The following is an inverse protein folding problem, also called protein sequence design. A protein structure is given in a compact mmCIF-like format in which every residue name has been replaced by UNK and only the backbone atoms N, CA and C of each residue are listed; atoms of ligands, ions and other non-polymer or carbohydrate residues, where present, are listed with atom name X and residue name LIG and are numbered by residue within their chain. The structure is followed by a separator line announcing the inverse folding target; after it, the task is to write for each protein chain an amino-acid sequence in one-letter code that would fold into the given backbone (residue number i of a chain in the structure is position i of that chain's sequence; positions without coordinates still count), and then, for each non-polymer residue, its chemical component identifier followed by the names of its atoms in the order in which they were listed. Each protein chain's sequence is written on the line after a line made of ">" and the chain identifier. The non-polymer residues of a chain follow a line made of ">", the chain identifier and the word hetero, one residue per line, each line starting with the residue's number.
data_IF_107056447017
#
_entry.id   IF_107056447017
#
_cell.length_a   1.000
_cell.length_b   1.000
_cell.length_c   1.000
_cell.angle_alpha   90.00
_cell.angle_beta   90.00
_cell.angle_gamma   90.00
#
_symmetry.space_group_name_H-M   'P 1'
#
loop_
_entity.id
_entity.type
_entity.pdbx_description
1 polymer ?
#
# COMPACT_ATOMS: atom_id res chain seq x y z
N UNK A 1 -24.22 11.66 -0.70
CA UNK A 1 -24.98 11.71 0.76
C UNK A 1 -23.58 11.02 1.43
N UNK A 2 -22.88 11.91 2.00
CA UNK A 2 -21.46 11.85 2.44
C UNK A 2 -21.47 10.79 3.65
N UNK A 3 -21.19 9.70 4.17
CA UNK A 3 -20.59 8.75 4.76
C UNK A 3 -19.75 9.33 6.13
N UNK A 4 -20.95 9.57 7.42
CA UNK A 4 -19.71 10.33 8.50
C UNK A 4 -18.88 9.54 9.32
N UNK A 5 -17.66 9.86 10.09
CA UNK A 5 -16.86 8.75 10.84
C UNK A 5 -17.85 7.86 11.77
N UNK A 6 -18.89 8.55 11.95
CA UNK A 6 -19.60 8.03 12.74
C UNK A 6 -20.40 6.49 12.59
N UNK A 7 -19.75 5.95 11.50
CA UNK A 7 -20.55 4.71 11.46
C UNK A 7 -19.36 3.68 11.88
N UNK A 8 -18.19 3.77 11.46
CA UNK A 8 -16.63 3.30 12.46
C UNK A 8 -17.40 3.31 14.21
N UNK A 9 -17.55 4.28 14.60
CA UNK A 9 -17.82 4.44 15.65
C UNK A 9 -18.87 4.00 16.52
N UNK A 10 -19.66 3.34 15.72
CA UNK A 10 -21.37 2.74 16.06
C UNK A 10 -21.41 0.96 16.09
N UNK A 11 -20.21 0.98 14.93
CA UNK A 11 -19.77 -0.63 15.72
C UNK A 11 -18.84 -1.11 16.59
N UNK A 12 -17.99 -0.04 16.93
CA UNK A 12 -17.43 -0.02 18.10
C UNK A 12 -17.94 0.01 19.50
N UNK A 13 -19.30 0.64 19.74
CA UNK A 13 -19.70 0.57 21.18
C UNK A 13 -20.84 -0.48 21.54
N UNK A 14 -21.31 -2.03 20.39
CA UNK A 14 -21.07 -2.72 20.87
C UNK A 14 -20.62 -3.94 21.91
N UNK A 15 -19.16 -4.08 21.81
CA UNK A 15 -17.95 -4.79 22.51
C UNK A 15 -18.11 -4.21 23.42
N UNK A 16 -18.36 -3.08 24.08
CA UNK A 16 -18.14 -2.49 25.15
C UNK A 16 -18.35 -3.46 26.77
N UNK A 17 -18.96 -4.71 26.66
CA UNK A 17 -19.68 -5.43 27.86
C UNK A 17 -18.81 -6.22 27.31
N UNK A 18 -17.25 -6.83 27.69
CA UNK A 18 -16.86 -7.33 28.27
C UNK A 18 -15.79 -8.09 28.22
N UNK A 19 -14.57 -6.97 28.86
CA UNK A 19 -13.14 -7.90 29.37
C UNK A 19 -12.39 -6.77 30.49
N UNK A 20 -12.06 -7.22 31.29
CA UNK A 20 -11.26 -6.63 31.90
C UNK A 20 -9.97 -7.29 31.63
N UNK A 21 -9.04 -5.92 30.68
CA UNK A 21 -7.93 -6.36 30.07
C UNK A 21 -6.67 -6.58 31.80
N UNK A 22 -6.11 -7.88 31.77
CA UNK A 22 -5.20 -8.18 32.52
C UNK A 22 -3.89 -7.29 32.30
N UNK A 23 -2.91 -6.66 32.83
CA UNK A 23 -1.52 -6.16 32.51
C UNK A 23 -0.64 -6.98 32.03
N UNK A 24 -0.88 -7.12 30.34
CA UNK A 24 -0.26 -7.68 29.41
C UNK A 24 -0.01 -6.31 28.31
N UNK A 25 1.10 -5.45 28.39
CA UNK A 25 1.40 -4.73 27.46
C UNK A 25 1.69 -5.04 26.41
N UNK A 26 1.37 -6.43 25.67
CA UNK A 26 1.94 -6.71 23.92
C UNK A 26 0.89 -6.68 23.69
N UNK A 27 1.05 -6.69 22.07
CA UNK A 27 0.50 -6.30 21.38
C UNK A 27 0.04 -7.79 20.66
N UNK A 28 -1.17 -7.89 20.44
CA UNK A 28 -2.26 -9.42 20.07
C UNK A 28 -1.16 -9.86 19.21
N UNK A 29 -1.37 -11.39 18.90
CA UNK A 29 -0.95 -12.00 17.87
C UNK A 29 -1.71 -11.96 17.14
N UNK A 30 -1.76 -12.29 15.51
CA UNK A 30 -2.83 -12.26 14.43
C UNK A 30 -1.96 -13.59 13.49
N UNK A 31 -2.41 -14.96 13.99
CA UNK A 31 -1.96 -16.26 12.73
C UNK A 31 -2.95 -16.40 12.29
N UNK A 32 -2.48 -16.56 10.82
CA UNK A 32 -3.27 -16.96 9.61
C UNK A 32 -2.57 -17.94 8.39
N UNK A 33 -3.41 -18.47 7.67
CA UNK A 33 -3.29 -18.86 6.88
C UNK A 33 -3.53 -18.47 5.22
N UNK A 34 -3.36 -19.59 3.91
CA UNK A 34 -4.50 -19.31 3.13
C UNK A 34 -5.76 -19.08 3.01
N UNK A 35 -6.45 -20.32 4.51
CA UNK A 35 -7.65 -20.08 4.51
C UNK A 35 -8.52 -18.94 4.82
N UNK A 36 -7.88 -17.98 5.43
CA UNK A 36 -8.22 -16.69 6.31
C UNK A 36 -8.43 -15.67 4.72
N UNK A 37 -7.73 -15.92 3.26
CA UNK A 37 -8.00 -14.90 2.48
C UNK A 37 -9.06 -14.75 1.88
N UNK A 38 -9.53 -13.95 1.75
CA UNK A 38 -10.83 -13.37 0.98
C UNK A 38 -10.37 -12.95 -0.38
N UNK A 39 -10.73 -13.88 -1.57
CA UNK A 39 -9.83 -13.88 -2.88
C UNK A 39 -11.14 -13.04 -3.63
N UNK A 40 -12.38 -12.89 -3.01
CA UNK A 40 -12.89 -11.93 -4.06
C UNK A 40 -14.32 -11.81 -2.89
N UNK A 41 -14.48 -10.19 -2.89
CA UNK A 41 -15.44 -9.72 -2.11
C UNK A 41 -16.43 -8.35 -3.06
N UNK A 42 -17.75 -8.49 -2.55
CA UNK A 42 -18.30 -7.57 -3.34
C UNK A 42 -19.47 -6.60 -2.22
N UNK A 43 -18.75 -5.79 -1.89
CA UNK A 43 -19.13 -4.88 -1.09
C UNK A 43 -18.56 -3.37 -1.54
N UNK A 44 -19.11 -2.51 -1.62
CA UNK A 44 -19.38 -1.05 -1.31
C UNK A 44 -18.17 -0.47 -0.48
N UNK A 45 -17.29 0.43 -1.06
CA UNK A 45 -16.95 1.67 0.16
C UNK A 45 -17.06 2.08 0.67
N UNK A 46 -16.75 1.76 2.28
CA UNK A 46 -17.93 2.92 3.07
C UNK A 46 -18.72 1.89 3.75
N UNK A 47 -18.93 0.78 2.91
CA UNK A 47 -19.97 -0.02 3.87
C UNK A 47 -19.11 -1.63 3.90
N UNK A 48 -18.13 -1.25 5.23
CA UNK A 48 -17.40 -2.50 5.60
C UNK A 48 -17.88 -3.67 6.03
N UNK A 49 -18.13 -4.93 5.87
CA UNK A 49 -17.94 -6.28 6.29
C UNK A 49 -16.86 -6.10 6.67
N UNK A 50 -16.39 -6.64 7.93
CA UNK A 50 -15.44 -6.49 8.34
C UNK A 50 -14.70 -7.74 9.09
N UNK A 51 -13.93 -8.70 8.53
CA UNK A 51 -12.81 -9.79 9.27
C UNK A 51 -12.53 -9.28 10.16
N UNK A 52 -12.06 -10.60 10.94
CA UNK A 52 -11.43 -10.60 12.00
C UNK A 52 -10.34 -9.92 12.44
N UNK A 53 -9.36 -10.04 11.26
CA UNK A 53 -8.19 -9.25 10.97
C UNK A 53 -8.69 -7.37 10.98
N UNK A 54 -9.45 -7.27 10.06
CA UNK A 54 -10.01 -5.67 10.44
C UNK A 54 -10.81 -5.71 11.83
N UNK A 55 -11.51 -6.28 12.47
CA UNK A 55 -11.63 -5.83 13.71
C UNK A 55 -10.66 -5.61 14.79
N UNK A 56 -9.57 -6.38 14.58
CA UNK A 56 -8.53 -6.33 15.68
C UNK A 56 -7.54 -5.25 15.20
N UNK A 57 -7.62 -4.91 14.00
CA UNK A 57 -6.42 -3.70 13.57
C UNK A 57 -7.19 -2.30 13.93
N UNK A 58 -8.59 -2.19 13.37
CA UNK A 58 -9.00 -0.70 13.67
C UNK A 58 -9.48 -0.44 15.33
N UNK A 59 -9.63 -1.92 16.20
CA UNK A 59 -9.83 -1.47 17.37
C UNK A 59 -8.75 -1.23 18.09
N UNK A 60 -7.36 -1.86 17.53
CA UNK A 60 -6.35 -1.63 18.43
C UNK A 60 -5.28 -0.39 17.97
N UNK A 61 -5.65 0.42 16.34
CA UNK A 61 -5.54 1.39 16.24
C UNK A 61 -6.36 3.10 17.03
N UNK A 62 -7.88 2.16 17.13
CA UNK A 62 -8.40 3.51 18.12
C UNK A 62 -7.99 3.24 19.46
N UNK A 63 -7.63 1.99 20.20
CA UNK A 63 -6.76 2.50 21.58
C UNK A 63 -5.62 2.80 21.50
N UNK A 64 -4.50 2.84 20.45
CA UNK A 64 -3.38 4.03 20.05
C UNK A 64 -3.94 5.19 20.32
N UNK A 65 -5.03 5.43 19.96
CA UNK A 65 -5.62 6.91 19.90
C UNK A 65 -5.94 7.35 20.95
N UNK A 66 -6.56 6.72 21.56
CA UNK A 66 -7.49 6.88 22.88
C UNK A 66 -6.08 7.29 23.90
N UNK A 67 -4.96 6.90 23.61
CA UNK A 67 -3.70 6.56 24.47
C UNK A 67 -2.96 7.59 24.07
N UNK A 68 -3.22 8.73 23.01
CA UNK A 68 -2.51 9.73 22.55
C UNK A 68 -1.40 9.88 21.78
N UNK A 69 -1.43 8.84 21.26
CA UNK A 69 0.70 8.09 20.81
C UNK A 69 0.75 8.81 19.27
N UNK A 70 -0.49 9.63 18.95
CA UNK A 70 -0.28 10.52 17.89
C UNK A 70 0.04 11.59 17.87
N UNK A 71 0.65 12.50 16.90
CA UNK A 71 1.34 13.52 16.93
C UNK A 71 -0.30 14.40 16.40
N UNK A 72 -1.15 14.24 16.05
CA UNK A 72 -2.13 15.08 15.72
C UNK A 72 -3.48 14.21 15.38
N UNK A 73 -4.55 15.02 15.65
CA UNK A 73 -5.65 14.04 14.81
C UNK A 73 -6.05 14.37 13.81
N UNK A 74 -6.35 13.21 13.35
CA UNK A 74 -7.00 12.76 11.73
C UNK A 74 -8.46 12.86 11.32
N UNK A 75 -9.15 13.55 13.25
CA UNK A 75 -11.12 13.46 13.07
C UNK A 75 -11.59 14.99 12.23
N UNK A 76 -12.13 14.29 11.30
CA UNK A 76 -12.70 15.67 10.71
C UNK A 76 -11.95 15.85 9.66
N UNK A 77 -11.12 15.46 9.51
CA UNK A 77 -10.72 16.31 8.10
C UNK A 77 -11.10 16.35 6.85
N UNK A 78 -11.16 17.51 6.59
CA UNK A 78 -12.20 17.80 5.32
C UNK A 78 -11.78 16.98 3.85
N UNK A 79 -12.60 16.43 3.72
CA UNK A 79 -12.72 15.13 2.38
C UNK A 79 -13.42 15.77 1.35
N UNK A 80 -12.79 15.85 0.02
CA UNK A 80 -13.88 16.21 -1.03
C UNK A 80 -13.42 15.02 -2.38
N UNK A 81 -14.33 14.94 -2.98
CA UNK A 81 -13.46 14.22 -4.24
C UNK A 81 -13.31 14.79 -5.39
N UNK A 82 -12.21 15.36 -5.90
CA UNK A 82 -12.56 16.26 -7.22
C UNK A 82 -13.25 15.80 -8.40
N UNK A 83 -14.15 16.85 -8.94
CA UNK A 83 -14.85 16.30 -10.18
C UNK A 83 -14.06 16.01 -11.38
N UNK A 84 -13.81 15.20 -11.94
CA UNK A 84 -13.16 14.70 -13.40
C UNK A 84 -13.06 13.41 -14.10
N UNK A 85 -12.27 13.00 -14.58
CA UNK A 85 -11.98 11.47 -15.16
C UNK A 85 -11.61 10.37 -13.51
N UNK A 86 -10.61 11.11 -13.00
CA UNK A 86 -10.02 10.42 -11.94
C UNK A 86 -10.48 10.22 -10.70
N UNK A 87 -11.85 10.98 -10.54
CA UNK A 87 -12.70 11.36 -9.00
C UNK A 87 -11.35 11.04 -8.00
N UNK A 88 -10.69 12.28 -7.93
CA UNK A 88 -9.35 12.21 -7.14
C UNK A 88 -9.69 12.50 -5.85
N UNK A 89 -9.61 11.78 -4.85
CA UNK A 89 -10.01 11.87 -3.58
C UNK A 89 -8.68 12.69 -2.56
N UNK A 90 -9.62 14.04 -2.28
CA UNK A 90 -8.06 15.06 -1.26
C UNK A 90 -8.83 15.16 -0.07
N UNK A 91 -7.83 15.26 0.71
CA UNK A 91 -7.94 15.75 2.31
C UNK A 91 -6.82 16.70 2.36
N UNK A 92 -7.69 17.41 3.07
CA UNK A 92 -7.32 19.02 3.63
C UNK A 92 -5.99 18.42 5.00
N UNK A 93 -4.65 18.41 5.30
CA UNK A 93 -3.89 17.96 6.14
C UNK A 93 -3.00 18.83 6.51
N UNK A 94 -3.41 20.24 6.61
CA UNK A 94 -2.32 21.51 6.54
C UNK A 94 -1.00 21.24 7.52
N UNK A 95 -1.84 20.06 9.23
CA UNK A 95 -0.70 19.73 9.84
C UNK A 95 0.27 19.16 9.33
N UNK A 96 0.07 18.68 8.34
CA UNK A 96 1.13 17.05 8.09
C UNK A 96 2.74 18.27 7.43
N UNK A 97 2.58 19.44 6.97
CA UNK A 97 3.44 20.21 6.26
C UNK A 97 4.67 20.24 7.55
N UNK A 98 4.35 20.60 8.66
CA UNK A 98 5.11 21.10 9.83
C UNK A 98 5.10 19.77 11.14
N UNK A 99 4.19 19.35 10.90
CA UNK A 99 4.25 17.80 11.92
C UNK A 99 5.73 16.52 11.26
N UNK A 100 5.35 16.59 10.05
CA UNK A 100 6.15 15.65 9.71
C UNK A 100 7.58 15.35 10.23
N UNK A 101 7.97 14.26 10.24
CA UNK A 101 9.97 14.11 10.25
C UNK A 101 10.44 14.70 9.65
N UNK A 102 11.77 15.15 9.79
CA UNK A 102 12.94 14.80 8.44
C UNK A 102 12.82 13.81 8.48
N UNK A 103 12.88 13.78 7.18
CA UNK A 103 13.37 12.15 6.46
C UNK A 103 15.08 12.00 6.58
N UNK A 104 15.39 11.00 6.62
CA UNK A 104 16.70 10.42 6.69
C UNK A 104 17.13 10.88 5.41
N UNK A 105 19.11 11.30 5.81
CA UNK A 105 19.79 11.68 4.46
C UNK A 105 19.88 10.32 3.74
N UNK A 106 19.30 10.78 2.29
CA UNK A 106 19.34 9.96 0.98
C UNK A 106 19.84 10.07 -0.21
N UNK A 107 20.82 8.90 0.05
CA UNK A 107 21.70 9.19 -1.32
C UNK A 107 21.86 8.58 -2.57
N UNK A 108 21.45 7.11 -2.05
CA UNK A 108 20.51 6.00 -3.24
C UNK A 108 19.53 5.69 -2.78
N UNK A 109 18.84 4.58 -4.09
CA UNK A 109 17.18 3.77 -3.74
C UNK A 109 18.09 2.39 -2.65
N UNK A 110 19.05 1.79 -3.03
CA UNK A 110 19.51 0.86 -1.98
C UNK A 110 20.87 1.71 -1.00
N UNK A 111 20.59 2.00 0.82
CA UNK A 111 21.46 2.48 1.32
C UNK A 111 20.75 1.10 2.59
N UNK A 112 22.66 0.73 3.03
CA UNK A 112 22.30 0.27 4.12
C UNK A 112 21.36 0.53 5.43
N UNK A 113 20.94 -0.28 6.43
CA UNK A 113 20.49 -0.16 7.60
C UNK A 113 21.48 0.77 8.52
N UNK A 114 20.51 1.76 9.23
CA UNK A 114 21.80 2.63 10.22
C UNK A 114 20.56 2.56 11.47
N UNK A 115 21.86 2.34 12.18
CA UNK A 115 20.83 1.66 13.47
C UNK A 115 21.32 3.16 14.70
N UNK A 116 22.17 3.70 14.40
CA UNK A 116 21.59 5.36 14.92
C UNK A 116 20.72 6.28 14.23
N UNK A 117 20.11 5.70 13.55
CA UNK A 117 18.91 6.80 12.66
C UNK A 117 17.70 6.39 13.44
N UNK A 118 16.98 7.33 13.19
CA UNK A 118 15.16 6.52 13.96
C UNK A 118 15.40 5.54 13.20
N UNK A 119 14.30 3.74 13.92
CA UNK A 119 14.12 3.09 12.92
C UNK A 119 13.26 2.51 13.95
N UNK A 120 12.09 1.43 13.50
CA UNK A 120 11.05 0.57 14.13
C UNK A 120 11.05 0.54 15.23
N UNK A 121 12.15 -0.27 15.41
CA UNK A 121 12.41 -0.70 16.89
C UNK A 121 12.57 0.29 18.39
N UNK A 122 12.65 1.79 18.06
CA UNK A 122 12.44 2.42 18.75
C UNK A 122 11.67 2.76 19.05
N UNK A 123 10.20 2.31 18.71
CA UNK A 123 8.82 2.51 18.85
C UNK A 123 8.39 2.45 20.23
N UNK A 124 7.54 3.17 20.86
CA UNK A 124 7.14 3.97 22.44
C UNK A 124 6.11 2.16 22.61
N UNK A 125 6.13 1.78 23.56
CA UNK A 125 5.13 0.52 23.74
C UNK A 125 3.47 1.37 23.49
N UNK A 126 2.64 0.83 23.35
CA UNK A 126 1.07 0.70 22.51
C UNK A 126 1.74 1.49 21.14
N UNK A 127 2.27 1.61 20.03
CA UNK A 127 2.84 2.32 18.89
C UNK A 127 2.48 1.16 18.25
N UNK A 128 2.72 -0.53 18.39
CA UNK A 128 3.09 -1.59 18.08
C UNK A 128 1.10 -2.34 18.13
N UNK A 129 0.36 -2.60 17.24
CA UNK A 129 -0.88 -2.84 16.99
C UNK A 129 -1.64 -4.19 17.12
N UNK A 130 -0.82 -5.01 16.11
CA UNK A 130 -0.68 -6.23 16.36
C UNK A 130 0.50 -6.58 15.41
N UNK A 131 0.98 -8.20 15.82
CA UNK A 131 1.88 -8.82 15.40
C UNK A 131 1.45 -10.06 14.31
N UNK A 132 1.81 -10.07 13.44
CA UNK A 132 1.59 -10.94 11.87
C UNK A 132 2.11 -12.31 11.87
N UNK A 133 1.61 -13.72 11.73
CA UNK A 133 2.27 -14.84 11.82
C UNK A 133 1.37 -15.49 10.56
N UNK A 134 1.88 -15.47 9.38
CA UNK A 134 1.52 -16.51 8.30
C UNK A 134 2.32 -18.15 8.46
N UNK A 135 1.49 -18.83 9.12
CA UNK A 135 1.74 -20.42 8.97
C UNK A 135 1.30 -21.13 7.29
N UNK A 136 1.89 -20.90 6.50
CA UNK A 136 1.43 -22.14 5.47
C UNK A 136 1.56 -23.61 5.92
N UNK A 137 0.29 -24.34 5.43
CA UNK A 137 -0.55 -25.59 5.71
C UNK A 137 0.52 -26.34 5.21
N UNK A 138 1.08 -27.52 5.91
CA UNK A 138 2.04 -28.53 5.23
C UNK A 138 1.69 -29.60 4.32
N UNK A 139 0.29 -29.58 4.38
CA UNK A 139 -0.58 -30.83 3.36
C UNK A 139 0.08 -30.95 2.01
N UNK A 140 0.30 -29.63 1.47
CA UNK A 140 0.45 -29.49 -0.05
C UNK A 140 2.39 -29.55 0.08
N UNK A 141 2.87 -30.65 -0.13
CA UNK A 141 4.56 -31.27 0.02
C UNK A 141 4.20 -31.44 -2.04
N UNK A 142 4.18 -31.29 -2.13
CA UNK A 142 4.58 -31.28 -3.89
C UNK A 142 6.02 -31.36 -4.08
N UNK A 143 7.41 -32.02 -4.85
CA UNK A 143 8.63 -32.55 -4.63
C UNK A 143 8.90 -31.36 -5.67
N UNK A 144 8.31 -30.06 -5.16
CA UNK A 144 8.99 -28.68 -5.81
C UNK A 144 10.28 -28.38 -5.38
N UNK A 145 11.31 -28.39 -5.62
CA UNK A 145 12.57 -27.82 -5.09
C UNK A 145 12.70 -26.54 -5.03
N UNK A 146 11.46 -25.93 -4.75
CA UNK A 146 11.13 -24.13 -4.51
C UNK A 146 10.82 -24.34 -3.45
N UNK A 147 11.79 -24.25 -2.10
CA UNK A 147 11.75 -24.33 -0.72
C UNK A 147 10.83 -22.75 -0.22
N UNK A 148 11.05 -21.75 -1.35
CA UNK A 148 10.37 -20.48 -0.58
C UNK A 148 8.99 -20.44 -0.99
N UNK A 149 8.28 -21.71 -1.35
CA UNK A 149 6.56 -21.25 -1.45
C UNK A 149 6.21 -21.57 0.20
N UNK A 150 6.74 -22.52 1.02
CA UNK A 150 6.51 -22.75 2.47
C UNK A 150 7.23 -22.07 3.41
N UNK A 151 7.93 -21.39 2.96
CA UNK A 151 8.26 -19.76 4.03
C UNK A 151 7.16 -19.46 5.10
N UNK A 152 7.63 -19.56 6.49
CA UNK A 152 6.30 -18.67 7.29
C UNK A 152 6.80 -17.12 7.24
N UNK A 153 5.75 -15.94 6.85
CA UNK A 153 5.99 -14.87 6.58
C UNK A 153 5.71 -13.78 7.84
N UNK A 154 6.15 -13.74 8.53
CA UNK A 154 6.13 -12.05 10.01
C UNK A 154 6.08 -11.20 9.51
N UNK A 155 5.67 -10.04 10.32
CA UNK A 155 5.59 -8.66 10.60
C UNK A 155 4.76 -8.06 11.36
N UNK A 156 4.45 -6.92 11.97
CA UNK A 156 4.38 -6.07 12.79
C UNK A 156 3.33 -4.83 11.93
N UNK A 157 1.70 -4.79 12.50
CA UNK A 157 1.43 -3.90 12.07
C UNK A 157 1.64 -2.66 13.59
N UNK A 158 2.33 -1.47 12.98
CA UNK A 158 2.18 -0.43 13.97
C UNK A 158 1.96 1.06 13.42
N UNK A 159 1.38 2.39 14.13
CA UNK A 159 0.69 2.81 13.70
C UNK A 159 1.47 4.03 13.42
N UNK A 160 1.33 4.69 12.39
CA UNK A 160 2.06 6.19 11.89
C UNK A 160 1.52 6.72 12.92
N UNK A 161 2.51 7.43 13.78
CA UNK A 161 2.24 8.30 14.97
C UNK A 161 2.19 10.11 13.94
N UNK A 162 2.04 10.25 12.77
CA UNK A 162 1.92 11.80 11.52
C UNK A 162 1.10 10.69 10.85
N UNK A 163 -0.16 10.50 11.20
CA UNK A 163 -1.31 9.85 10.12
C UNK A 163 -1.95 10.95 9.25
N UNK A 164 -2.38 10.04 7.75
CA UNK A 164 -2.85 10.66 6.94
C UNK A 164 -4.60 11.08 6.80
N UNK A 165 -4.74 10.02 7.64
CA UNK A 165 -6.63 9.46 7.55
C UNK A 165 -6.71 8.83 8.51
N UNK A 166 -7.33 8.52 9.13
CA UNK A 166 -7.84 7.20 10.54
C UNK A 166 -7.61 6.14 9.55
N UNK A 167 -7.17 5.08 10.76
CA UNK A 167 -6.26 3.45 10.09
C UNK A 167 -5.05 3.83 9.67
N UNK A 168 -4.11 4.96 9.37
CA UNK A 168 -3.03 4.69 8.97
C UNK A 168 -1.77 4.24 10.34
N UNK A 169 -0.99 3.36 9.44
CA UNK A 169 -0.70 2.62 10.53
C UNK A 169 0.67 1.95 9.29
N UNK A 170 1.70 1.35 9.59
CA UNK A 170 2.86 0.77 8.66
C UNK A 170 2.69 -0.88 8.97
N UNK A 171 2.87 -1.48 8.03
CA UNK A 171 3.19 -2.83 8.39
C UNK A 171 4.86 -2.91 7.80
N UNK A 172 5.19 -3.66 8.83
CA UNK A 172 6.75 -3.68 8.92
C UNK A 172 7.20 -5.48 9.13
N UNK A 173 7.42 -5.65 7.86
CA UNK A 173 8.28 -7.20 7.81
C UNK A 173 9.18 -7.40 8.66
N UNK A 174 9.41 -8.33 9.72
CA UNK A 174 10.80 -8.62 10.38
C UNK A 174 11.22 -7.55 11.45
N UNK A 175 10.36 -6.82 11.98
CA UNK A 175 10.72 -5.56 12.54
C UNK A 175 12.16 -5.78 13.26
N UNK A 176 12.30 -7.21 14.31
CA UNK A 176 13.87 -7.40 14.74
C UNK A 176 15.19 -7.64 14.04
N UNK A 177 14.94 -7.88 12.34
CA UNK A 177 15.86 -8.02 11.59
C UNK A 177 16.50 -6.49 10.19
N UNK A 178 15.92 -5.66 11.56
CA UNK A 178 16.04 -4.07 10.80
C UNK A 178 16.29 -3.80 9.26
N UNK A 179 15.93 -4.51 8.36
CA UNK A 179 15.69 -4.70 7.25
C UNK A 179 16.23 -3.32 6.52
N UNK A 180 16.95 -3.00 5.65
CA UNK A 180 16.77 -1.69 5.08
C UNK A 180 15.65 -1.48 4.29
N UNK A 181 15.52 -0.17 4.03
CA UNK A 181 13.88 0.34 2.77
C UNK A 181 13.76 -0.21 1.81
N UNK A 182 14.01 -1.45 1.47
CA UNK A 182 14.63 -2.20 0.20
C UNK A 182 13.17 -3.73 0.24
N UNK A 183 12.27 -3.26 -0.82
CA UNK A 183 11.07 -4.78 -0.81
C UNK A 183 11.97 -5.95 -1.10
N UNK A 184 11.39 -6.94 0.05
CA UNK A 184 11.76 -8.37 -0.13
C UNK A 184 10.83 -9.02 -0.18
N UNK A 185 10.83 -10.14 -1.12
CA UNK A 185 9.69 -11.21 -1.18
C UNK A 185 8.88 -11.32 -0.16
N UNK A 186 9.15 -11.48 1.28
CA UNK A 186 8.57 -11.94 2.26
C UNK A 186 7.75 -10.84 2.61
N UNK A 187 8.40 -9.63 2.57
CA UNK A 187 7.64 -8.39 2.60
C UNK A 187 6.89 -7.97 2.12
N UNK A 188 6.24 -8.13 0.41
CA UNK A 188 5.18 -7.94 -0.61
C UNK A 188 4.55 -9.18 -0.18
N UNK A 189 4.90 -10.57 -0.21
CA UNK A 189 3.82 -11.52 0.75
C UNK A 189 3.13 -10.82 1.76
N UNK A 190 3.55 -10.33 2.85
CA UNK A 190 3.07 -9.85 4.03
C UNK A 190 2.51 -9.28 3.31
N UNK A 191 2.59 -7.70 2.33
CA UNK A 191 1.71 -6.73 2.53
C UNK A 191 0.15 -7.25 1.08
N UNK A 192 0.97 -7.95 0.14
CA UNK A 192 -0.69 -9.21 -0.72
C UNK A 192 -1.41 -9.83 0.90
N UNK A 193 -1.03 -10.31 1.74
CA UNK A 193 -1.38 -11.22 2.77
C UNK A 193 -2.75 -10.54 3.53
N UNK A 194 -2.03 -9.30 3.81
CA UNK A 194 -2.86 -7.79 4.65
C UNK A 194 -3.96 -7.38 3.95
N UNK A 195 -3.67 -7.59 2.80
CA UNK A 195 -5.24 -6.96 1.88
C UNK A 195 -5.90 -7.80 1.64
N UNK A 196 -5.41 -9.30 1.45
CA UNK A 196 -6.38 -11.00 1.31
C UNK A 196 -6.93 -11.06 2.61
N UNK A 197 -6.62 -10.75 3.86
CA UNK A 197 -7.00 -11.18 5.21
C UNK A 197 -7.97 -10.06 5.42
N UNK A 198 -8.23 -9.06 4.49
CA UNK A 198 -9.36 -8.17 4.94
C UNK A 198 -10.41 -8.18 4.02
N UNK A 199 -11.26 -8.22 4.59
CA UNK A 199 -12.85 -8.49 3.80
C UNK A 199 -13.31 -7.32 3.61
N UNK A 200 -12.50 -6.04 3.60
CA UNK A 200 -12.93 -5.06 2.78
C UNK A 200 -12.21 -3.86 1.90
N UNK A 201 -12.48 -3.84 0.88
CA UNK A 201 -12.17 -3.11 -0.37
C UNK A 201 -11.34 -1.41 0.10
N UNK A 202 -11.54 -1.11 1.51
CA UNK A 202 -10.79 0.07 1.58
C UNK A 202 -9.80 -0.02 2.00
N UNK A 203 -9.22 -1.21 2.46
CA UNK A 203 -7.78 -1.96 2.99
C UNK A 203 -6.37 -1.52 1.66
N UNK A 204 -5.67 -0.66 1.87
CA UNK A 204 -4.48 0.02 1.11
C UNK A 204 -3.54 -0.57 1.94
N UNK A 205 -2.31 -1.20 0.79
CA UNK A 205 -1.24 -0.74 1.42
C UNK A 205 -0.28 0.20 0.34
N UNK A 206 0.76 0.64 0.47
CA UNK A 206 1.54 1.69 -0.02
C UNK A 206 2.92 1.50 -0.09
N UNK A 207 3.85 1.44 -0.93
CA UNK A 207 5.29 1.46 -0.15
C UNK A 207 5.78 2.36 -1.16
N UNK A 208 7.08 3.17 -0.55
CA UNK A 208 8.25 4.56 -0.99
C UNK A 208 9.39 3.63 -0.94
N UNK A 209 10.04 3.80 -2.32
CA UNK A 209 11.70 3.31 -2.03
C UNK A 209 12.68 4.39 -1.57
N UNK A 210 13.76 4.20 -0.82
CA UNK A 210 14.35 5.27 -0.72
C UNK A 210 14.60 6.32 -2.21
N UNK A 211 14.46 7.30 -2.34
CA UNK A 211 14.41 8.39 -3.07
C UNK A 211 13.05 8.23 -3.91
N UNK A 212 12.13 7.26 -3.93
CA UNK A 212 10.64 7.04 -3.84
C UNK A 212 10.12 7.95 -2.62
N UNK A 213 9.85 9.08 -1.91
CA UNK A 213 9.60 9.68 -0.91
C UNK A 213 9.79 8.96 0.44
N UNK A 214 10.21 7.76 0.83
CA UNK A 214 10.69 7.58 1.85
C UNK A 214 10.84 8.08 2.99
N UNK A 215 11.14 7.88 4.31
CA UNK A 215 11.58 9.18 5.46
C UNK A 215 12.26 8.21 6.49
N UNK A 216 11.85 6.42 6.58
CA UNK A 216 12.62 5.65 6.92
C UNK A 216 13.27 4.90 6.83
N UNK A 217 14.61 4.67 6.46
CA UNK A 217 15.17 3.28 6.38
C UNK A 217 15.06 2.19 7.09
N UNK A 218 13.98 1.68 7.15
CA UNK A 218 13.58 0.16 7.92
C UNK A 218 12.67 -0.33 7.01
N UNK A 219 12.55 -1.67 6.54
CA UNK A 219 11.79 -1.87 5.86
C UNK A 219 10.09 -1.60 6.12
N UNK A 220 9.43 -0.82 5.57
CA UNK A 220 8.02 -1.03 5.83
C UNK A 220 7.36 -0.40 4.85
N UNK A 221 5.34 -1.01 4.54
CA UNK A 221 4.65 -0.16 4.01
C UNK A 221 3.79 0.48 4.81
N UNK A 222 3.09 1.71 4.32
CA UNK A 222 2.24 2.01 4.70
C UNK A 222 0.62 1.37 4.34
N UNK A 223 -0.04 1.42 5.60
CA UNK A 223 -1.69 0.45 5.39
C UNK A 223 -2.52 1.55 5.71
N UNK A 224 -3.54 1.33 5.60
CA UNK A 224 -4.74 2.54 5.86
C UNK A 224 -5.72 1.99 5.36
N UNK A 225 -6.88 2.06 5.65
CA UNK A 225 -8.96 2.30 5.23
C UNK A 225 -9.38 3.25 4.51
N UNK A 226 -9.49 3.12 3.63
CA UNK A 226 -9.87 4.64 2.92
C UNK A 226 -11.29 4.15 2.07
N UNK A 227 -12.12 5.55 2.91
CA UNK A 227 -13.76 4.47 2.22
C UNK A 227 -14.75 5.52 1.22
N UNK A 228 -13.19 5.64 0.46
CA UNK A 228 -13.83 5.94 -1.26
C UNK A 228 -13.18 5.37 -2.65
N UNK A 229 -13.87 4.76 -3.27
CA UNK A 229 -13.00 4.26 -4.32
C UNK A 229 -12.08 5.27 -4.98
N UNK A 230 -10.68 4.76 -5.31
CA UNK A 230 -9.65 4.88 -6.52
C UNK A 230 -9.76 4.54 -8.05
N UNK A 231 -10.02 5.21 -8.72
CA UNK A 231 -9.76 5.19 -10.22
C UNK A 231 -9.11 3.70 -10.88
N UNK A 232 -7.90 3.80 -9.88
CA UNK A 232 -6.46 2.64 -10.45
C UNK A 232 -7.54 1.20 -10.25
N UNK A 233 -8.28 1.09 -9.08
CA UNK A 233 -8.60 0.12 -8.92
C UNK A 233 -9.77 -0.80 -9.96
N UNK A 234 -9.87 -0.13 -10.94
CA UNK A 234 -10.81 -0.46 -12.22
C UNK A 234 -10.12 0.24 -13.27
N UNK A 235 -9.21 0.59 -13.39
CA UNK A 235 -8.66 1.52 -14.33
C UNK A 235 -8.58 0.41 -15.79
N UNK A 236 -8.93 0.59 -17.12
CA UNK A 236 -8.42 0.34 -18.01
C UNK A 236 -6.72 -0.23 -17.94
N UNK A 237 -6.07 -1.20 -18.64
CA UNK A 237 -5.04 -1.39 -18.83
C UNK A 237 -4.77 -2.62 -20.26
N UNK A 238 -3.54 -1.85 -20.82
CA UNK A 238 -3.03 -2.78 -21.85
C UNK A 238 -1.87 -3.87 -21.81
N UNK A 239 -1.99 -5.02 -22.31
CA UNK A 239 -0.50 -5.81 -22.07
C UNK A 239 0.69 -5.41 -22.58
N UNK A 240 1.61 -5.49 -21.70
CA UNK A 240 3.15 -4.62 -21.80
C UNK A 240 3.64 -6.07 -22.38
N UNK A 241 3.62 -6.46 -21.46
CA UNK A 241 4.66 -8.45 -21.97
C UNK A 241 4.60 -9.30 -20.74
N UNK A 242 4.56 -10.36 -21.23
CA UNK A 242 4.12 -11.63 -20.36
C UNK A 242 3.13 -10.97 -18.93
N UNK A 243 3.24 -11.66 -17.77
CA UNK A 243 2.39 -11.08 -16.58
C UNK A 243 2.33 -9.46 -16.57
N UNK A 244 3.08 -8.76 -17.24
CA UNK A 244 3.11 -7.51 -17.02
C UNK A 244 2.32 -6.75 -17.72
N UNK A 245 1.47 -5.36 -17.32
CA UNK A 245 0.35 -4.57 -17.86
C UNK A 245 0.55 -3.30 -17.77
N UNK A 246 0.46 -2.45 -18.35
CA UNK A 246 0.33 -0.65 -18.50
C UNK A 246 -0.99 -0.08 -18.30
N UNK A 247 -1.34 1.20 -17.94
CA UNK A 247 -2.68 1.68 -18.13
C UNK A 247 -3.18 2.37 -19.17
N UNK A 248 -4.26 2.32 -19.80
CA UNK A 248 -4.59 3.10 -21.19
C UNK A 248 -4.61 4.27 -21.25
N UNK A 249 -4.95 5.14 -19.67
CA UNK A 249 -5.16 6.13 -19.92
C UNK A 249 -5.42 7.13 -18.17
N UNK A 250 -4.46 6.54 -17.66
CA UNK A 250 -3.79 7.11 -16.14
C UNK A 250 -2.70 8.19 -16.12
N UNK A 251 -3.03 9.26 -15.33
CA UNK A 251 -2.20 10.59 -15.52
C UNK A 251 -0.87 9.86 -15.36
N UNK A 252 -0.78 9.17 -14.31
CA UNK A 252 1.12 8.53 -14.14
C UNK A 252 1.22 6.83 -15.11
N UNK A 253 1.97 6.78 -15.73
CA UNK A 253 2.65 5.41 -16.17
C UNK A 253 2.66 4.41 -15.50
N UNK A 254 2.65 3.71 -15.11
CA UNK A 254 2.54 2.49 -14.27
C UNK A 254 2.68 0.76 -15.01
N UNK A 255 4.04 0.31 -14.11
CA UNK A 255 3.38 -1.29 -14.75
C UNK A 255 2.96 -2.02 -13.33
N UNK A 256 1.71 -2.57 -14.10
CA UNK A 256 0.26 -3.51 -13.12
C UNK A 256 0.34 -4.95 -12.86
N UNK A 257 0.68 -5.33 -11.99
CA UNK A 257 -0.07 -6.94 -12.05
C UNK A 257 -0.97 -7.14 -11.11
N UNK A 258 -1.32 -8.28 -11.77
CA UNK A 258 -2.84 -8.73 -10.87
C UNK A 258 -2.60 -10.08 -10.26
N UNK A 259 -3.15 -10.68 -9.50
CA UNK A 259 -3.53 -11.78 -8.68
C UNK A 259 -4.50 -12.66 -9.75
N UNK A 260 -4.00 -13.76 -9.82
CA UNK A 260 -4.29 -14.81 -11.12
C UNK A 260 -4.16 -16.15 -10.51
N UNK A 261 -5.34 -16.92 -10.32
CA UNK A 261 -5.45 -18.45 -10.22
C UNK A 261 -4.98 -18.61 -8.19
N UNK A 262 -5.33 -17.35 -7.31
CA UNK A 262 -5.19 -17.25 -6.04
C UNK A 262 -3.55 -17.62 -5.71
N UNK A 263 -2.76 -17.32 -6.33
CA UNK A 263 -1.24 -17.14 -6.75
C UNK A 263 -0.37 -16.52 -6.54
N UNK A 264 -0.63 -16.22 -4.70
CA UNK A 264 0.09 -14.98 -4.23
C UNK A 264 1.53 -14.99 -4.48
N UNK A 265 1.98 -16.07 -4.37
CA UNK A 265 3.33 -16.38 -4.61
C UNK A 265 3.90 -16.14 -5.70
N UNK A 266 3.71 -16.28 -7.02
CA UNK A 266 3.65 -16.40 -8.27
C UNK A 266 3.64 -14.91 -8.47
N UNK A 267 2.57 -14.09 -8.19
CA UNK A 267 2.22 -12.71 -8.13
C UNK A 267 3.70 -11.62 -7.76
N UNK A 268 3.91 -12.11 -6.05
CA UNK A 268 4.93 -11.63 -5.45
C UNK A 268 6.32 -11.68 -5.99
N UNK A 269 6.79 -12.75 -6.73
CA UNK A 269 8.00 -12.80 -7.79
C UNK A 269 7.74 -12.82 -9.06
N UNK A 270 7.16 -12.14 -9.82
CA UNK A 270 6.57 -11.70 -10.89
C UNK A 270 6.80 -9.67 -10.65
N UNK A 271 6.35 -9.39 -9.53
CA UNK A 271 6.35 -7.93 -9.16
C UNK A 271 7.95 -7.97 -8.86
N UNK A 272 8.71 -8.61 -7.85
CA UNK A 272 9.94 -8.92 -7.30
C UNK A 272 10.89 -8.97 -8.66
N UNK A 273 11.15 -9.46 -9.52
CA UNK A 273 11.64 -9.57 -10.73
C UNK A 273 11.75 -7.89 -11.28
N UNK A 274 10.27 -7.28 -11.12
CA UNK A 274 10.76 -6.06 -11.76
C UNK A 274 10.91 -4.87 -11.14
N UNK A 275 10.77 -4.97 -9.52
CA UNK A 275 11.38 -4.32 -8.20
C UNK A 275 13.15 -4.73 -8.72
N UNK A 276 13.57 -5.67 -8.82
CA UNK A 276 15.06 -6.26 -8.97
C UNK A 276 16.15 -5.33 -9.85
N UNK A 277 15.09 -5.10 -10.90
CA UNK A 277 14.97 -4.54 -12.28
C UNK A 277 15.49 -2.74 -11.73
N UNK A 278 14.36 -2.22 -11.44
CA UNK A 278 14.49 -0.96 -10.61
C UNK A 278 15.93 -0.55 -10.17
N UNK A 279 15.73 -1.77 -8.94
CA UNK A 279 16.77 -1.74 -8.08
C UNK A 279 18.19 -1.66 -8.38
N UNK A 280 18.40 -2.47 -9.38
CA UNK A 280 19.69 -2.27 -10.42
C UNK A 280 20.10 -1.31 -11.00
N UNK A 281 19.28 -0.88 -11.47
CA UNK A 281 19.58 0.60 -12.42
C UNK A 281 19.06 1.45 -11.64
N UNK A 282 19.25 1.82 -10.57
CA UNK A 282 18.88 2.73 -9.17
C UNK A 282 17.81 3.77 -9.32
N UNK A 283 16.88 2.92 -10.07
CA UNK A 283 15.32 3.78 -10.22
C UNK A 283 14.21 3.91 -9.02
N UNK A 284 14.07 4.93 -8.71
CA UNK A 284 13.49 5.66 -6.96
C UNK A 284 12.02 4.74 -7.89
N UNK A 285 11.18 4.27 -6.92
CA UNK A 285 9.63 3.57 -6.97
C UNK A 285 8.92 3.73 -6.19
N UNK A 286 7.83 3.48 -6.24
CA UNK A 286 6.68 3.33 -5.66
C UNK A 286 5.48 1.67 -5.60
N UNK A 287 5.08 1.25 -4.95
CA UNK A 287 4.40 0.06 -5.06
C UNK A 287 3.40 0.32 -4.67
N UNK A 288 2.30 0.54 -5.27
CA UNK A 288 0.26 0.32 -4.02
C UNK A 288 -0.32 -0.95 -4.72
N UNK A 289 -0.78 -1.37 -3.62
CA UNK A 289 -1.71 -2.82 -3.70
C UNK A 289 -2.87 -2.34 -3.15
N UNK A 290 -4.20 -2.86 -4.14
CA UNK A 290 -5.00 -2.68 -3.64
C UNK A 290 -6.09 -3.84 -4.74
N UNK A 291 -7.26 -4.18 -3.55
CA UNK A 291 -8.25 -4.77 -4.58
C UNK A 291 -8.71 -4.17 -5.72
N UNK A 292 -9.16 -5.28 -6.50
CA UNK A 292 -9.59 -4.31 -8.08
C UNK A 292 -10.22 -5.35 -8.65
N UNK A 293 -10.83 -4.99 -9.76
CA UNK A 293 -11.13 -6.06 -10.87
C UNK A 293 -10.15 -6.42 -11.65
N UNK A 294 -11.10 -7.46 -12.32
CA UNK A 294 -9.29 -7.86 -13.52
C UNK A 294 -9.31 -6.81 -14.41
N UNK A 295 -8.20 -7.07 -15.20
CA UNK A 295 -7.45 -6.20 -16.14
C UNK A 295 -8.01 -6.71 -17.65
N UNK A 296 -9.02 -5.76 -17.74
CA UNK A 296 -10.33 -6.14 -19.02
C UNK A 296 -9.99 -6.29 -20.05
N UNK A 297 -9.83 -6.91 -21.33
CA UNK A 297 -9.36 -7.02 -22.57
C UNK A 297 -10.44 -6.66 -23.41
N UNK A 298 -10.94 -5.70 -23.94
CA UNK A 298 -11.93 -5.07 -24.69
C UNK A 298 -13.13 -6.01 -24.83
N UNK A 299 -13.92 -4.94 -24.65
CA UNK A 299 -15.90 -5.17 -25.01
C UNK A 299 -15.97 -5.20 -23.45
N UNK A 300 -17.20 -4.16 -22.86
CA UNK A 300 -18.27 -4.48 -21.73
C UNK A 300 -17.54 -4.36 -20.56
N UNK A 301 -17.24 -3.02 -20.58
CA UNK A 301 -18.15 -2.03 -19.19
C UNK A 301 -19.36 -3.19 -18.55
N UNK A 302 -19.84 -3.58 -18.37
CA UNK A 302 -21.35 -4.67 -17.80
C UNK A 302 -20.77 -3.49 -16.58
N UNK A 303 -21.67 -3.51 -15.91
CA UNK A 303 -21.72 -2.52 -14.26
C UNK A 303 -21.30 -4.09 -13.55
N UNK A 304 -20.02 -3.43 -12.80
CA UNK A 304 -19.68 -4.17 -11.97
C UNK A 304 -18.88 -3.68 -11.30
N UNK A 305 -19.59 -2.85 -10.63
CA UNK A 305 -18.90 -1.49 -9.67
C UNK A 305 -18.73 -2.04 -8.69
N UNK A 306 -19.35 -3.14 -7.82
CA UNK A 306 -18.79 -3.73 -6.56
C UNK A 306 -18.37 -4.95 -6.54
N UNK A 307 -17.94 -5.68 -7.83
CA UNK A 307 -17.09 -7.01 -7.53
C UNK A 307 -15.69 -6.17 -7.37
N UNK A 308 -15.01 -6.93 -6.39
CA UNK A 308 -13.03 -7.03 -6.48
C UNK A 308 -13.05 -8.43 -6.69
N UNK A 309 -12.34 -8.76 -7.47
CA UNK A 309 -12.26 -10.54 -7.95
C UNK A 309 -10.45 -10.50 -7.83
N UNK A 310 -9.76 -9.32 -8.00
CA UNK A 310 -8.27 -9.74 -7.39
C UNK A 310 -7.69 -8.52 -6.70
N UNK A 311 -6.31 -8.75 -6.46
CA UNK A 311 -5.75 -7.93 -6.19
C UNK A 311 -4.84 -7.15 -7.32
N UNK A 312 -4.51 -5.59 -7.24
CA UNK A 312 -3.68 -5.31 -8.07
C UNK A 312 -2.33 -4.65 -7.71
N UNK A 313 -1.41 -4.87 -8.25
CA UNK A 313 -0.12 -4.43 -8.06
C UNK A 313 0.57 -3.32 -8.83
N UNK A 314 0.52 -2.18 -8.44
CA UNK A 314 0.79 -1.22 -9.60
C UNK A 314 2.08 -0.84 -9.35
N UNK A 315 3.51 -0.47 -10.09
CA UNK A 315 4.69 -0.20 -9.89
C UNK A 315 4.93 1.39 -10.72
N UNK A 316 5.35 2.29 -9.97
CA UNK A 316 5.84 3.69 -10.49
C UNK A 316 7.26 3.55 -10.09
N UNK A 317 7.84 3.14 -11.42
CA UNK A 317 9.28 4.26 -11.94
C UNK A 317 8.63 5.60 -11.63
N UNK A 318 10.09 6.65 -10.91
CA UNK A 318 10.31 7.99 -10.69
C UNK A 318 11.22 8.58 -10.52
N UNK A 319 11.46 9.86 -10.48
CA UNK A 319 12.53 10.46 -10.67
C UNK A 319 12.78 10.33 -9.05
N UNK A 320 13.96 10.43 -8.96
CA UNK A 320 14.71 10.46 -7.32
C UNK A 320 14.60 11.44 -6.67
N UNK A 321 14.09 11.85 -5.52
CA UNK A 321 13.90 13.04 -4.68
C UNK A 321 14.92 13.07 -3.32
N UNK A 322 16.10 13.62 -3.47
CA UNK A 322 16.65 13.99 -2.52
C UNK A 322 16.12 14.83 -1.42
N UNK A 323 15.30 15.72 -1.46
CA UNK A 323 14.83 16.67 -0.12
C UNK A 323 13.25 16.69 -0.85
N UNK A 324 12.52 15.99 0.58
CA UNK A 324 10.71 15.85 0.53
C UNK A 324 10.37 17.03 1.28
N UNK A 325 11.19 18.43 0.84
CA UNK A 325 10.87 19.17 1.20
C UNK A 325 9.93 20.50 0.52
N UNK A 326 10.28 20.34 -0.52
CA UNK A 326 9.82 20.83 -2.18
C UNK A 326 7.60 20.47 -1.89
N UNK A 327 7.21 20.24 -1.21
CA UNK A 327 6.07 20.45 -1.17
C UNK A 327 5.49 21.84 -0.32
N UNK A 328 5.30 22.41 -1.96
CA UNK A 328 4.30 23.59 -2.03
C UNK A 328 2.62 23.03 -1.74
N UNK A 329 2.08 22.03 -2.41
CA UNK A 329 1.01 21.81 -2.46
C UNK A 329 0.38 20.68 -1.87
N UNK A 330 1.34 19.44 -1.84
CA UNK A 330 1.01 18.01 -1.81
C UNK A 330 2.31 17.52 -2.25
N UNK A 331 2.76 16.00 -1.48
CA UNK A 331 3.81 15.40 -1.44
C UNK A 331 3.09 14.10 -3.14
N UNK A 332 4.83 14.18 -3.88
CA UNK A 332 4.08 13.32 -5.30
C UNK A 332 4.80 11.86 -4.28
N UNK A 333 4.32 11.38 -3.82
CA UNK A 333 4.43 10.21 -2.62
C UNK A 333 3.47 8.99 -3.57
N UNK A 334 3.74 7.53 -2.62
CA UNK A 334 2.79 6.55 -3.17
C UNK A 334 0.81 6.67 -3.52
N UNK A 335 0.68 7.53 -1.98
CA UNK A 335 -1.02 7.33 -2.32
C UNK A 335 -1.26 8.30 -2.98
N UNK A 336 -0.70 9.68 -3.42
CA UNK A 336 -0.99 10.64 -4.17
C UNK A 336 -0.83 10.24 -5.69
N UNK A 337 -0.28 8.98 -5.31
CA UNK A 337 -0.14 8.35 -7.54
C UNK A 337 -1.01 7.33 -7.27
N UNK A 338 -1.80 7.06 -6.88
CA UNK A 338 -2.95 5.96 -6.43
C UNK A 338 -4.28 6.85 -6.78
N UNK A 339 -4.26 8.68 -6.21
CA UNK A 339 -5.31 9.32 -6.32
C UNK A 339 -5.97 10.15 -5.05
N UNK A 340 -5.22 9.44 -3.95
CA UNK A 340 -5.55 9.78 -2.95
C UNK A 340 -4.74 10.92 -2.09
N UNK A 341 -4.62 11.78 -1.72
CA UNK A 341 -3.83 13.15 -2.02
C UNK A 341 -4.40 14.21 -0.70
N UNK A 342 -3.29 13.86 0.30
CA UNK A 342 -3.35 15.43 1.22
C UNK A 342 -2.48 16.23 0.82
N UNK A 343 -3.67 17.29 0.85
CA UNK A 343 -3.44 18.55 0.82
C UNK A 343 -2.88 19.72 1.76
N UNK A 344 -2.22 20.36 1.39
CA UNK A 344 -1.23 21.23 2.66
C UNK A 344 -1.46 22.52 3.03
N UNK A 345 -2.27 23.22 1.90
CA UNK A 345 -2.49 24.62 1.52
C UNK A 345 -3.96 25.11 1.64
N UNK A 346 -4.75 25.54 2.32
CA UNK A 346 -5.88 25.95 2.55
C UNK A 346 -6.24 26.51 1.57
N UNK A 347 -5.51 27.72 0.89
CA UNK A 347 -5.55 29.14 -0.05
C UNK A 347 -5.64 28.17 -1.27
N UNK A 348 -5.51 27.25 -1.50
CA UNK A 348 -5.87 26.43 -2.77
C UNK A 348 -6.91 25.29 -2.45
N UNK A 349 -7.44 24.91 -1.52
CA UNK A 349 -8.02 24.11 -1.40
C UNK A 349 -9.62 24.09 -2.08
N UNK A 350 -10.33 25.46 -1.97
CA UNK A 350 -11.36 25.29 -2.67
C UNK A 350 -11.58 25.42 -4.46
N UNK A 351 -10.10 25.88 -4.93
CA UNK A 351 -10.25 26.33 -6.39
C UNK A 351 -9.45 24.86 -6.85
N UNK A 352 -8.92 23.96 -6.18
CA UNK A 352 -7.98 22.45 -6.28
C UNK A 352 -8.84 21.82 -8.09
N UNK A 353 -8.15 21.36 -8.84
CA UNK A 353 -8.62 20.86 -10.21
C UNK A 353 -7.98 19.65 -10.16
N UNK A 354 -7.98 18.20 -10.59
CA UNK A 354 -7.50 17.32 -11.04
C UNK A 354 -6.21 17.74 -11.93
N UNK A 355 -6.52 18.34 -12.78
CA UNK A 355 -4.60 19.15 -13.56
C UNK A 355 -3.83 19.41 -12.50
N UNK A 356 -4.11 20.26 -11.52
CA UNK A 356 -3.53 20.86 -10.62
C UNK A 356 -2.51 19.75 -9.49
N UNK A 357 -3.25 18.23 -10.07
CA UNK A 357 -2.77 17.10 -9.13
C UNK A 357 -2.20 16.34 -10.27
N UNK A 358 -2.83 15.80 -11.12
CA UNK A 358 -2.32 15.39 -12.30
C UNK A 358 -0.82 15.67 -12.86
N UNK A 359 -0.88 16.70 -13.36
CA UNK A 359 0.18 17.26 -14.07
C UNK A 359 2.05 17.18 -13.11
N UNK A 360 1.92 17.87 -11.91
CA UNK A 360 3.32 16.96 -11.34
C UNK A 360 3.26 16.08 -10.96
N UNK A 361 2.28 14.54 -10.90
CA UNK A 361 2.21 13.15 -10.68
C UNK A 361 2.84 12.67 -12.04
N UNK A 362 2.33 13.16 -13.05
CA UNK A 362 2.85 12.25 -14.57
C UNK A 362 4.01 13.15 -14.52
N UNK A 363 4.68 14.09 -14.56
CA UNK A 363 5.98 14.66 -14.49
C UNK A 363 6.66 14.05 -14.03
N UNK A 364 6.57 13.70 -12.34
CA UNK A 364 7.45 12.55 -11.67
C UNK A 364 7.57 11.54 -12.39
N UNK A 365 6.91 10.96 -13.07
CA UNK A 365 6.56 9.19 -13.35
C UNK A 365 7.66 9.32 -14.92
N UNK A 366 7.10 10.03 -15.42
CA UNK A 366 6.69 9.33 -17.00
C UNK A 366 8.37 9.98 -17.51
N UNK A 367 9.40 10.44 -17.45
CA UNK A 367 10.93 9.91 -18.22
C UNK A 367 11.16 8.55 -17.78
N UNK A 368 11.47 8.74 -16.07
CA UNK A 368 11.65 7.14 -15.59
C UNK A 368 10.71 6.17 -16.12
N UNK A 369 9.72 5.62 -16.56
CA UNK A 369 8.74 5.09 -17.31
C UNK A 369 9.50 4.60 -18.20
N UNK A 370 9.44 5.60 -19.51
CA UNK A 370 9.97 6.15 -20.58
C UNK A 370 11.30 5.36 -21.09
N UNK A 371 11.92 5.62 -20.15
CA UNK A 371 13.51 5.27 -20.10
C UNK A 371 13.60 3.54 -19.40
N UNK A 372 12.91 3.03 -18.78
CA UNK A 372 12.87 2.11 -18.13
C UNK A 372 11.76 0.74 -19.22
N UNK A 373 11.14 1.31 -19.32
CA UNK A 373 9.75 0.38 -20.18
C UNK A 373 10.29 -0.63 -21.25
N UNK A 374 10.86 -0.54 -22.14
CA UNK A 374 12.07 -0.81 -23.12
C UNK A 374 12.80 -2.49 -22.33
N UNK A 375 13.21 -2.06 -21.16
CA UNK A 375 14.25 -3.28 -20.45
C UNK A 375 12.92 -4.28 -19.68
N UNK A 376 11.85 -3.48 -19.42
CA UNK A 376 10.71 -4.30 -18.68
C UNK A 376 10.00 -5.12 -19.87
N UNK A 377 10.18 -4.79 -20.97
CA UNK A 377 9.28 -5.45 -22.01
C UNK A 377 10.27 -6.74 -22.46
N UNK A 378 11.54 -6.62 -22.24
CA UNK A 378 12.86 -7.70 -22.44
C UNK A 378 12.46 -8.77 -21.45
N UNK A 379 12.11 -7.70 -20.13
CA UNK A 379 12.21 -8.73 -19.03
C UNK A 379 11.26 -9.61 -18.87
N UNK A 380 10.10 -9.36 -19.31
CA UNK A 380 8.99 -10.50 -19.59
C UNK A 380 8.32 -10.31 -20.38
N UNK A 381 8.91 -10.75 -21.95
CA UNK A 381 8.97 -11.32 -23.12
C UNK A 381 9.32 -12.69 -22.95
N UNK A 382 8.62 -13.76 -23.64
CA UNK A 382 9.32 -15.41 -24.22
C UNK A 382 10.72 -15.10 -24.47
N UNK A 383 11.21 -15.61 -23.56
CA UNK A 383 12.67 -15.95 -24.69
C UNK A 383 12.71 -16.88 -25.39
N UNK A 384 12.99 -16.43 -26.71
CA UNK A 384 13.03 -17.28 -27.42
C UNK A 384 13.76 -18.82 -27.37
N UNK A 385 13.08 -19.68 -26.92
CA UNK A 385 13.67 -21.26 -27.02
C UNK A 385 14.51 -21.64 -27.31
N UNK A 386 16.23 -21.26 -27.04
CA UNK A 386 17.14 -21.90 -27.69
C UNK A 386 16.75 -23.20 -27.85
N UNK A 387 17.03 -23.76 -29.14
CA UNK A 387 16.66 -24.24 -30.31
C UNK A 387 17.61 -26.00 -29.33
N UNK A 388 16.92 -26.97 -29.61
CA UNK A 388 18.01 -27.63 -29.75
C UNK A 388 18.71 -27.84 -31.31
N UNK A 389 20.02 -28.08 -30.47
CA UNK A 389 20.80 -28.84 -31.25
C UNK A 389 21.70 -30.36 -30.61
#
# INVERSE_FOLDING_TARGET
>A
MVCTPSQVATHLIVMETSSHQTEDNAAPTHTYSQRDFHYCISIKHGQPVLSSFDCVFLKQWEVSRALGLFKYSVEGVQTKVLPGKYQIVTQMNANRKSMKRTPAHISKVKQSFDDDKFNFTKIQSGEQLLHLIYIPHTSEVTDSSDNTKNQSVKGSVVINNAPICTSHSLLVPELSQCLPQVVTLPGLQLALHALLLSHSPDLRVAYNSLGGCASVNHLHFHTYYLPYRLYIETAACVQLAGPCYTFKDFYSQGFVFHLENRDVDLLARRVMKLVDLLLSEEVAHNLFLTRGSGLSMEGEAENKDEEYNTVRVIVWARKFVLDVTDVTMFACACCELAGHVPVYLQDKWSTLSEEDITQPLHSRCHESYSTIMPKVVRLFSPQDGGSTV
#
